data_IF_052500092816
#
_entry.id   IF_052500092816
#
_cell.length_a   1.000
_cell.length_b   1.000
_cell.length_c   1.000
_cell.angle_alpha   90.00
_cell.angle_beta   90.00
_cell.angle_gamma   90.00
#
_symmetry.space_group_name_H-M   'P 1'
#
loop_
_entity.id
_entity.type
_entity.pdbx_description
1 polymer ?
#
# COMPACT_ATOMS: atom_id res chain seq x y z
N UNK A 1 -1.15 -8.18 -8.72
CA UNK A 1 -0.11 -7.53 -9.08
C UNK A 1 -0.61 -5.88 -8.90
N UNK A 2 0.24 -5.08 -8.67
CA UNK A 2 0.48 -3.86 -8.54
C UNK A 2 0.40 -3.04 -9.70
N UNK A 3 -0.15 -2.48 -10.45
CA UNK A 3 0.34 -1.71 -11.31
C UNK A 3 -0.72 -0.39 -12.10
N UNK A 4 -0.39 -0.04 -13.18
CA UNK A 4 -1.19 0.77 -14.22
C UNK A 4 -2.48 0.73 -13.89
N UNK A 5 -3.48 0.90 -13.49
CA UNK A 5 -4.96 0.69 -13.50
C UNK A 5 -5.60 0.75 -15.39
N UNK A 6 -4.61 0.99 -16.41
CA UNK A 6 -5.42 1.32 -17.42
C UNK A 6 -4.48 0.20 -18.46
N UNK A 7 -3.38 -0.61 -17.47
CA UNK A 7 -2.83 -1.60 -18.58
C UNK A 7 -3.44 -3.06 -17.52
N UNK A 8 -4.09 -2.96 -16.38
CA UNK A 8 -3.92 -4.19 -15.45
C UNK A 8 -5.46 -3.79 -14.39
N UNK A 9 -6.43 -4.80 -14.29
CA UNK A 9 -7.20 -4.68 -13.50
C UNK A 9 -7.00 -4.95 -12.17
N UNK A 10 -7.21 -3.79 -11.48
CA UNK A 10 -6.30 -4.53 -10.05
C UNK A 10 -8.32 -4.72 -9.47
N UNK A 11 -8.05 -5.33 -8.66
CA UNK A 11 -9.67 -5.75 -7.76
C UNK A 11 -9.58 -5.56 -6.56
N UNK A 12 -9.64 -3.87 -6.27
CA UNK A 12 -9.30 -3.63 -4.85
C UNK A 12 -10.26 -3.94 -3.78
N UNK A 13 -11.75 -3.82 -4.40
CA UNK A 13 -13.04 -4.47 -3.18
C UNK A 13 -12.65 -6.17 -3.37
N UNK A 14 -12.03 -6.59 -3.53
CA UNK A 14 -11.64 -8.18 -3.22
C UNK A 14 -10.14 -8.40 -2.10
N UNK A 15 -9.29 -7.37 -2.86
CA UNK A 15 -8.38 -7.04 -1.89
C UNK A 15 -8.67 -6.32 -0.61
N UNK A 16 -9.53 -5.31 -0.44
CA UNK A 16 -10.39 -4.95 1.10
C UNK A 16 -11.22 -5.60 1.54
N UNK A 17 -11.42 -6.97 0.48
CA UNK A 17 -12.82 -7.24 1.25
C UNK A 17 -12.63 -8.15 2.60
N UNK A 18 -13.59 -7.87 3.74
CA UNK A 18 -13.40 -8.88 5.08
C UNK A 18 -12.79 -10.03 4.69
N UNK A 19 -13.49 -10.65 3.82
CA UNK A 19 -12.93 -12.16 3.71
C UNK A 19 -11.77 -12.72 3.26
N UNK A 20 -10.81 -11.32 2.31
CA UNK A 20 -9.70 -11.38 2.08
C UNK A 20 -8.61 -11.43 3.33
N UNK A 21 -9.19 -10.13 3.83
CA UNK A 21 -8.82 -9.60 5.39
C UNK A 21 -8.65 -10.57 6.33
N UNK A 22 -9.62 -11.63 6.82
CA UNK A 22 -9.92 -12.37 7.72
C UNK A 22 -8.97 -14.24 6.74
N UNK A 23 -8.76 -13.93 5.62
CA UNK A 23 -7.79 -15.15 5.31
C UNK A 23 -6.43 -15.32 5.46
N UNK A 24 -6.26 -13.89 5.13
CA UNK A 24 -4.36 -13.76 5.33
C UNK A 24 -4.64 -13.44 7.08
N UNK A 25 -5.31 -12.72 7.94
CA UNK A 25 -5.15 -12.85 9.49
C UNK A 25 -4.94 -14.36 9.57
N UNK A 26 -5.44 -15.33 9.25
CA UNK A 26 -5.61 -16.53 9.75
C UNK A 26 -4.65 -17.63 9.24
N UNK A 27 -3.25 -16.38 8.76
CA UNK A 27 -2.05 -16.94 8.49
C UNK A 27 -1.26 -16.57 9.29
N UNK A 28 -1.43 -15.89 9.90
CA UNK A 28 -0.32 -15.07 11.27
C UNK A 28 -0.31 -15.79 12.09
N UNK A 29 1.06 -16.57 12.59
CA UNK A 29 1.35 -17.27 13.93
C UNK A 29 2.34 -16.59 14.48
N UNK A 30 1.55 -16.17 15.53
CA UNK A 30 1.88 -15.03 17.09
C UNK A 30 3.11 -15.92 17.20
N UNK A 31 3.63 -16.86 16.79
CA UNK A 31 4.58 -17.73 17.95
C UNK A 31 5.58 -17.80 16.80
N UNK A 32 5.99 -17.85 15.25
CA UNK A 32 6.78 -17.81 14.03
C UNK A 32 6.35 -16.88 13.30
N UNK A 33 7.22 -16.66 12.72
CA UNK A 33 7.74 -15.79 11.67
C UNK A 33 8.07 -16.39 10.24
N UNK A 34 7.35 -15.69 9.13
CA UNK A 34 7.40 -15.76 7.92
C UNK A 34 8.92 -15.40 7.56
N UNK A 35 9.41 -16.35 7.34
CA UNK A 35 10.80 -16.70 6.49
C UNK A 35 11.23 -16.21 5.17
N UNK A 36 10.04 -16.21 4.34
CA UNK A 36 9.91 -16.68 2.83
C UNK A 36 10.02 -14.67 2.63
N UNK A 37 11.07 -14.12 1.92
CA UNK A 37 11.48 -12.86 1.37
C UNK A 37 10.36 -12.75 0.30
N UNK A 38 9.81 -11.49 -0.06
CA UNK A 38 9.12 -11.48 -1.01
C UNK A 38 9.93 -11.03 -2.42
N UNK A 39 9.41 -11.44 -3.44
CA UNK A 39 10.18 -9.98 -4.72
C UNK A 39 10.14 -8.77 -4.30
N UNK A 40 11.04 -8.00 -4.10
CA UNK A 40 11.29 -6.57 -4.15
C UNK A 40 11.41 -5.72 -5.27
N UNK A 41 10.56 -5.22 -5.98
CA UNK A 41 10.75 -3.84 -7.07
C UNK A 41 11.93 -2.99 -6.06
N UNK A 42 13.12 -2.75 -6.91
CA UNK A 42 13.66 -1.46 -6.55
C UNK A 42 12.77 -0.28 -6.02
N UNK A 43 13.71 -0.14 -4.73
CA UNK A 43 12.67 1.29 -3.85
C UNK A 43 13.15 2.23 -4.93
N UNK A 44 12.49 3.34 -4.97
CA UNK A 44 12.88 4.39 -5.75
C UNK A 44 13.51 5.80 -5.21
N UNK A 45 13.73 6.96 -5.68
CA UNK A 45 14.84 7.46 -5.16
C UNK A 45 14.26 8.55 -4.04
N UNK A 46 15.52 9.97 -4.07
CA UNK A 46 14.74 10.67 -3.10
C UNK A 46 13.81 11.12 -3.30
N UNK A 47 12.90 11.13 -2.30
CA UNK A 47 11.62 10.98 -1.94
C UNK A 47 11.29 12.73 -1.03
N UNK A 48 10.63 13.59 -1.66
CA UNK A 48 10.28 14.67 -0.84
C UNK A 48 8.44 14.62 -0.28
N UNK A 49 8.38 14.72 0.81
CA UNK A 49 6.84 14.69 1.68
C UNK A 49 6.44 16.04 2.04
N UNK A 50 5.74 16.20 1.48
CA UNK A 50 5.14 17.43 2.73
C UNK A 50 3.79 17.66 2.96
N UNK A 51 2.66 17.88 3.82
CA UNK A 51 1.46 18.39 3.77
C UNK A 51 1.64 19.93 4.56
N UNK A 52 -0.16 20.10 4.11
CA UNK A 52 -0.25 21.94 4.02
C UNK A 52 -1.99 21.41 4.47
N UNK A 53 -2.22 22.25 5.67
CA UNK A 53 -3.39 22.45 5.98
C UNK A 53 -4.03 23.85 6.10
N UNK A 54 -4.76 24.38 5.70
CA UNK A 54 -5.52 25.83 5.68
C UNK A 54 -6.51 26.20 7.08
N UNK A 55 -7.21 27.26 6.91
CA UNK A 55 -8.09 27.44 8.25
C UNK A 55 -9.56 27.70 7.48
N UNK A 56 -9.34 27.31 6.38
CA UNK A 56 -10.78 26.91 5.88
C UNK A 56 -11.36 25.16 6.20
N UNK A 57 -10.21 24.69 6.27
CA UNK A 57 -10.28 23.03 6.44
C UNK A 57 -10.06 22.37 5.63
N UNK A 58 -9.21 23.21 4.26
CA UNK A 58 -8.68 22.13 2.92
C UNK A 58 -7.45 21.73 3.75
N UNK A 59 -6.95 20.02 3.43
CA UNK A 59 -6.12 19.56 3.90
C UNK A 59 -4.94 19.18 2.28
N UNK A 60 -3.80 18.90 2.50
CA UNK A 60 -3.59 18.49 0.93
C UNK A 60 -2.02 17.75 1.96
N UNK A 61 -1.95 16.61 1.38
CA UNK A 61 -0.58 14.69 1.45
C UNK A 61 0.12 14.94 0.54
N UNK A 62 0.79 15.57 0.03
CA UNK A 62 2.07 15.80 -1.19
C UNK A 62 3.17 14.82 -1.32
N UNK A 63 3.67 13.82 -2.04
CA UNK A 63 4.75 12.78 -2.70
C UNK A 63 5.09 13.15 -3.76
N UNK A 64 6.61 14.06 -3.85
CA UNK A 64 6.98 13.29 -4.68
C UNK A 64 8.73 12.47 -4.71
N UNK A 65 8.77 12.15 -6.08
CA UNK A 65 9.94 11.90 -6.33
C UNK A 65 10.74 12.14 -8.07
N UNK A 66 11.81 12.21 -7.72
CA UNK A 66 12.85 11.59 -9.32
C UNK A 66 13.19 10.80 -9.73
#
# INVERSE_FOLDING_TARGET
>A
LLGDPEHIDINLDELFSAASINKRRSQIDLAKANLKEPSISSEGSDTTYFLVADRDGNALSWIQSV
#
